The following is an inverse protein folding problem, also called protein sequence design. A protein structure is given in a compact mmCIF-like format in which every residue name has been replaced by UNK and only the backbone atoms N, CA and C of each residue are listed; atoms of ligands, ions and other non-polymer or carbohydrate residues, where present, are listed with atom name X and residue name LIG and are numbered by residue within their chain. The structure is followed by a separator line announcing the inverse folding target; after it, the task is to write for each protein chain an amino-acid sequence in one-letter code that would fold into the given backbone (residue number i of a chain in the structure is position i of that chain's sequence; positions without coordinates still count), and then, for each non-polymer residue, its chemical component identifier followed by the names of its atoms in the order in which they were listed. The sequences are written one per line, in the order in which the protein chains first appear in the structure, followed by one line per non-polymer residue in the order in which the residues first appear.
data_IF_005897674339
#
_entry.id   IF_005897674339
#
_cell.length_a   1.000
_cell.length_b   1.000
_cell.length_c   1.000
_cell.angle_alpha   90.00
_cell.angle_beta   90.00
_cell.angle_gamma   90.00
#
_symmetry.space_group_name_H-M   'P 1'
#
loop_
_entity.id
_entity.type
_entity.pdbx_description
1 polymer ?
#
# COMPACT_ATOMS: atom_id res chain seq x y z
N UNK A 1 -25.99 -4.84 -43.89
CA UNK A 1 -25.78 -4.52 -42.58
C UNK A 1 -25.07 -5.69 -41.32
N UNK A 2 -24.30 -5.95 -41.14
CA UNK A 2 -23.68 -6.89 -40.55
C UNK A 2 -24.73 -7.25 -39.05
N UNK A 3 -25.31 -8.47 -38.70
CA UNK A 3 -25.75 -8.71 -37.75
C UNK A 3 -25.35 -8.60 -36.55
N UNK A 4 -24.11 -8.31 -36.54
CA UNK A 4 -23.56 -8.19 -35.01
C UNK A 4 -23.70 -6.66 -34.78
N UNK A 5 -23.59 -5.44 -35.49
CA UNK A 5 -23.60 -4.47 -35.91
C UNK A 5 -25.33 -4.09 -35.45
N UNK A 6 -26.46 -4.81 -35.92
CA UNK A 6 -27.97 -4.86 -35.72
C UNK A 6 -27.68 -4.73 -34.24
N UNK A 7 -27.32 -5.77 -33.22
CA UNK A 7 -27.09 -6.61 -32.45
C UNK A 7 -26.62 -5.93 -31.50
N UNK A 8 -25.80 -4.80 -32.05
CA UNK A 8 -24.29 -3.81 -30.99
C UNK A 8 -25.39 -3.81 -29.70
N UNK A 9 -26.34 -3.36 -28.98
CA UNK A 9 -26.67 -2.45 -27.87
C UNK A 9 -26.69 -4.06 -27.02
N UNK A 10 -27.52 -4.98 -27.60
CA UNK A 10 -27.52 -6.26 -26.54
C UNK A 10 -26.46 -6.93 -26.57
N UNK A 11 -25.33 -6.97 -27.18
CA UNK A 11 -24.22 -7.48 -27.07
C UNK A 11 -23.45 -6.62 -25.79
N UNK A 12 -23.46 -5.41 -26.07
CA UNK A 12 -22.83 -4.30 -24.78
C UNK A 12 -23.61 -4.94 -23.42
N UNK A 13 -24.88 -4.87 -23.77
CA UNK A 13 -25.32 -5.11 -22.18
C UNK A 13 -25.38 -6.50 -21.50
N UNK A 14 -25.24 -7.81 -22.50
CA UNK A 14 -24.77 -8.65 -22.05
C UNK A 14 -23.81 -8.68 -21.41
N UNK A 15 -22.32 -8.26 -22.07
CA UNK A 15 -21.32 -8.26 -21.05
C UNK A 15 -21.35 -7.56 -20.02
N UNK A 16 -22.46 -6.55 -20.04
CA UNK A 16 -22.50 -5.60 -18.48
C UNK A 16 -22.94 -6.95 -17.61
N UNK A 17 -24.18 -7.68 -17.82
CA UNK A 17 -24.49 -8.37 -16.74
C UNK A 17 -23.86 -9.60 -16.60
N UNK A 18 -23.64 -10.44 -17.49
CA UNK A 18 -22.70 -11.84 -17.54
C UNK A 18 -21.69 -11.38 -16.70
N UNK A 19 -20.66 -10.41 -17.11
CA UNK A 19 -19.29 -10.12 -16.25
C UNK A 19 -19.44 -9.13 -14.69
N UNK A 20 -20.72 -9.03 -14.60
CA UNK A 20 -20.73 -8.51 -13.27
C UNK A 20 -20.00 -6.97 -13.23
N UNK A 21 -20.11 -6.29 -14.55
CA UNK A 21 -19.31 -4.69 -14.76
C UNK A 21 -20.39 -3.89 -13.66
N UNK A 22 -19.23 -3.25 -13.06
CA UNK A 22 -20.16 -1.60 -12.51
C UNK A 22 -20.59 -0.94 -13.36
N UNK A 23 -21.59 0.10 -13.04
CA UNK A 23 -22.34 0.79 -13.99
C UNK A 23 -21.09 1.91 -14.48
N UNK A 24 -20.31 2.43 -13.66
CA UNK A 24 -19.12 3.35 -13.74
C UNK A 24 -18.18 2.42 -15.04
N UNK A 25 -17.46 1.18 -14.77
CA UNK A 25 -16.88 0.43 -15.50
C UNK A 25 -17.47 0.15 -17.34
N UNK A 26 -19.06 -0.10 -16.82
CA UNK A 26 -19.84 -0.21 -18.45
C UNK A 26 -19.97 1.14 -18.98
N UNK A 27 -20.37 2.18 -18.47
CA UNK A 27 -20.92 3.68 -19.26
C UNK A 27 -19.21 4.16 -19.47
N UNK A 28 -18.45 4.24 -18.79
CA UNK A 28 -16.45 4.51 -19.32
C UNK A 28 -15.95 3.88 -20.05
N UNK A 29 -15.99 2.81 -20.38
CA UNK A 29 -15.29 2.01 -21.12
C UNK A 29 -16.15 0.73 -22.17
N UNK A 30 -17.47 0.57 -21.79
CA UNK A 30 -18.07 -0.24 -23.08
C UNK A 30 -19.20 0.47 -23.87
N UNK A 31 -19.88 1.39 -23.10
CA UNK A 31 -21.03 1.83 -23.95
C UNK A 31 -20.44 2.65 -24.72
N UNK A 32 -19.57 3.81 -24.74
CA UNK A 32 -18.98 4.55 -25.39
C UNK A 32 -18.35 3.81 -27.17
N UNK A 33 -18.85 2.44 -26.79
CA UNK A 33 -17.68 1.82 -28.51
C UNK A 33 -18.83 1.47 -29.38
N UNK A 34 -18.23 1.04 -30.51
CA UNK A 34 -19.26 1.29 -31.77
C UNK A 34 -18.50 0.00 -32.51
N UNK A 35 -19.40 -0.31 -33.40
CA UNK A 35 -19.28 -1.45 -34.15
C UNK A 35 -19.19 -0.65 -35.15
N UNK A 36 -17.48 -0.99 -35.58
CA UNK A 36 -17.11 -0.63 -37.22
C UNK A 36 -17.53 -1.15 -38.06
N UNK A 37 -16.61 -2.61 -38.27
CA UNK A 37 -16.58 -3.85 -39.33
C UNK A 37 -16.70 -5.23 -38.83
N UNK A 38 -17.03 -6.48 -39.94
CA UNK A 38 -16.36 -7.42 -39.68
C UNK A 38 -15.54 -7.95 -40.71
N UNK A 39 -14.39 -8.35 -41.07
CA UNK A 39 -13.35 -8.58 -42.00
C UNK A 39 -12.72 -10.14 -41.41
N UNK A 40 -12.47 -10.70 -42.47
CA UNK A 40 -12.09 -12.31 -42.01
C UNK A 40 -11.98 -12.87 -40.51
N UNK A 41 -13.12 -13.21 -39.97
CA UNK A 41 -14.01 -13.50 -38.83
C UNK A 41 -12.71 -12.68 -37.87
N UNK A 42 -12.78 -11.41 -37.96
CA UNK A 42 -12.30 -10.49 -37.19
C UNK A 42 -13.36 -9.39 -37.16
N UNK A 43 -13.51 -9.15 -35.88
CA UNK A 43 -15.21 -7.76 -35.17
C UNK A 43 -13.82 -6.73 -34.98
N UNK A 44 -14.08 -5.42 -35.90
CA UNK A 44 -13.47 -4.41 -35.43
C UNK A 44 -14.44 -3.43 -34.63
N UNK A 45 -13.62 -2.76 -33.60
CA UNK A 45 -14.81 -2.48 -32.59
C UNK A 45 -13.77 -1.17 -32.42
N UNK A 46 -14.71 0.54 -32.83
CA UNK A 46 -14.22 1.80 -32.60
C UNK A 46 -14.32 2.47 -31.54
N UNK A 47 -13.03 2.53 -31.05
CA UNK A 47 -12.76 3.70 -29.56
C UNK A 47 -13.03 5.03 -30.15
N UNK A 48 -14.09 6.12 -29.33
CA UNK A 48 -14.15 7.22 -29.71
C UNK A 48 -12.97 7.84 -29.77
N UNK A 49 -12.46 9.14 -30.31
CA UNK A 49 -11.56 9.94 -29.86
C UNK A 49 -10.93 10.41 -28.87
N UNK A 50 -12.03 10.69 -28.08
CA UNK A 50 -12.36 11.01 -26.72
C UNK A 50 -11.40 9.89 -25.62
N UNK A 51 -11.21 9.05 -25.83
CA UNK A 51 -11.00 7.97 -25.53
C UNK A 51 -9.65 6.63 -25.93
N UNK A 52 -8.86 7.86 -27.14
CA UNK A 52 -7.54 6.96 -27.69
C UNK A 52 -6.86 6.24 -26.81
N UNK A 53 -6.22 7.44 -25.98
CA UNK A 53 -5.35 6.96 -24.38
C UNK A 53 -5.18 5.89 -23.81
N UNK A 54 -7.10 5.25 -23.63
CA UNK A 54 -7.35 3.80 -23.33
C UNK A 54 -7.19 2.61 -24.37
N UNK A 55 -6.61 2.91 -25.74
CA UNK A 55 -6.78 1.41 -26.21
C UNK A 55 -6.12 0.49 -25.69
N UNK A 56 -4.91 0.74 -25.19
CA UNK A 56 -4.61 -1.01 -24.55
C UNK A 56 -4.95 -0.98 -23.62
N UNK A 57 -5.59 -0.16 -22.67
CA UNK A 57 -6.35 -1.32 -21.03
C UNK A 57 -7.27 -1.53 -22.45
N UNK A 58 -8.51 -0.77 -22.90
CA UNK A 58 -9.70 -1.42 -23.63
C UNK A 58 -9.27 -3.23 -23.90
N UNK A 59 -8.20 -3.28 -24.88
CA UNK A 59 -8.10 -3.66 -25.72
C UNK A 59 -7.79 -5.26 -24.69
N UNK A 60 -6.90 -4.95 -23.86
CA UNK A 60 -6.55 -6.15 -22.72
C UNK A 60 -7.50 -6.51 -21.77
N UNK A 61 -8.41 -5.68 -21.49
CA UNK A 61 -9.15 -6.34 -20.55
C UNK A 61 -10.35 -6.55 -20.81
N UNK A 62 -11.02 -6.53 -22.13
CA UNK A 62 -12.18 -6.24 -22.63
C UNK A 62 -12.06 -7.41 -24.06
N UNK A 63 -11.37 -7.28 -24.91
CA UNK A 63 -11.06 -8.21 -26.13
C UNK A 63 -11.87 -9.53 -25.63
N UNK A 64 -11.46 -10.28 -24.58
CA UNK A 64 -11.77 -11.35 -24.48
C UNK A 64 -12.93 -11.44 -23.80
N UNK A 65 -14.28 -10.69 -23.32
CA UNK A 65 -15.19 -10.63 -23.33
C UNK A 65 -16.26 -10.46 -24.28
N UNK A 66 -15.40 -9.39 -25.34
CA UNK A 66 -16.30 -9.26 -26.87
C UNK A 66 -16.36 -10.23 -27.68
N UNK A 67 -15.03 -11.38 -27.48
CA UNK A 67 -14.94 -12.53 -28.03
C UNK A 67 -15.94 -13.36 -28.03
N UNK A 68 -16.01 -13.65 -26.54
CA UNK A 68 -16.46 -14.80 -25.80
C UNK A 68 -18.28 -14.38 -26.16
N UNK A 69 -18.60 -13.32 -25.95
CA UNK A 69 -20.04 -12.92 -25.84
C UNK A 69 -20.52 -13.22 -27.48
N UNK A 70 -19.96 -12.53 -28.60
CA UNK A 70 -19.88 -12.34 -29.96
C UNK A 70 -20.13 -14.02 -30.76
N UNK A 71 -19.12 -14.80 -30.15
CA UNK A 71 -18.69 -16.12 -30.55
C UNK A 71 -20.33 -16.97 -30.16
N UNK A 72 -20.77 -17.04 -28.98
CA UNK A 72 -21.72 -17.76 -28.17
C UNK A 72 -22.94 -17.06 -28.96
N UNK A 73 -23.34 -15.94 -28.99
CA UNK A 73 -24.48 -15.10 -30.34
C UNK A 73 -24.63 -15.71 -31.34
N UNK A 74 -23.37 -15.69 -31.87
CA UNK A 74 -22.97 -16.23 -33.51
C UNK A 74 -23.37 -17.32 -33.85
N UNK A 75 -22.84 -18.40 -32.78
CA UNK A 75 -21.90 -19.52 -32.93
C UNK A 75 -21.17 -20.04 -34.06
N UNK A 76 -20.03 -19.24 -33.65
CA UNK A 76 -19.00 -18.56 -34.67
C UNK A 76 -17.84 -17.86 -33.58
N UNK A 77 -16.56 -18.15 -34.28
CA UNK A 77 -15.36 -17.90 -33.52
C UNK A 77 -14.98 -16.46 -34.25
N UNK A 78 -15.19 -15.37 -33.32
CA UNK A 78 -14.62 -14.11 -34.18
C UNK A 78 -13.79 -13.59 -33.25
N UNK A 79 -12.41 -12.69 -33.57
CA UNK A 79 -11.45 -12.25 -33.06
C UNK A 79 -12.15 -10.62 -32.88
N UNK A 80 -11.10 -10.54 -32.03
CA UNK A 80 -11.79 -8.82 -31.78
C UNK A 80 -10.11 -8.18 -32.15
N UNK A 81 -10.76 -6.66 -32.83
CA UNK A 81 -9.48 -5.74 -32.87
C UNK A 81 -10.36 -4.35 -32.51
N UNK A 82 -9.68 -3.58 -31.67
CA UNK A 82 -9.72 -1.95 -31.84
C UNK A 82 -9.33 -1.22 -32.35
N UNK A 83 -9.90 -0.25 -32.87
CA UNK A 83 -9.64 0.75 -33.83
C UNK A 83 -10.19 1.73 -33.30
N UNK A 84 -8.90 3.11 -33.43
CA UNK A 84 -9.43 4.36 -32.95
C UNK A 84 -10.06 5.04 -34.55
N UNK A 85 -11.23 5.92 -33.77
CA UNK A 85 -12.33 6.62 -35.00
C UNK A 85 -10.91 7.87 -35.17
N UNK A 86 -11.30 7.84 -36.67
CA UNK A 86 -9.86 8.80 -37.54
C UNK A 86 -10.82 9.63 -37.50
N UNK A 87 -10.04 10.69 -36.88
CA UNK A 87 -10.31 12.13 -36.90
C UNK A 87 -10.90 13.16 -38.88
N UNK A 88 -11.94 13.34 -39.45
CA UNK A 88 -11.92 13.88 -40.09
C UNK A 88 -10.92 15.02 -40.49
N UNK A 89 -9.58 14.38 -41.15
CA UNK A 89 -8.63 15.60 -41.47
C UNK A 89 -8.79 16.26 -42.39
N UNK A 90 -9.25 17.60 -42.60
CA UNK A 90 -8.53 18.19 -43.50
C UNK A 90 -7.39 18.27 -43.77
N UNK A 91 -7.01 17.72 -45.51
CA UNK A 91 -6.04 17.56 -45.49
C UNK A 91 -4.47 18.33 -45.43
N UNK A 92 -3.15 17.75 -44.59
CA UNK A 92 -2.12 18.12 -44.65
C UNK A 92 -1.23 17.11 -44.13
N UNK A 93 -0.45 16.63 -45.27
CA UNK A 93 0.19 15.64 -45.20
C UNK A 93 1.83 16.30 -44.58
N UNK A 94 1.99 15.26 -43.16
CA UNK A 94 3.07 15.58 -41.91
C UNK A 94 3.36 13.85 -41.34
N UNK A 95 4.48 14.24 -41.57
CA UNK A 95 5.32 13.11 -40.56
C UNK A 95 4.82 12.81 -39.52
N UNK A 96 3.94 12.18 -38.86
CA UNK A 96 4.32 12.12 -37.84
C UNK A 96 5.16 11.73 -37.45
N UNK A 97 6.02 11.50 -36.65
CA UNK A 97 6.97 11.40 -35.71
C UNK A 97 6.39 11.52 -34.23
N UNK A 98 6.21 10.25 -33.44
CA UNK A 98 5.64 10.07 -32.15
C UNK A 98 6.49 11.21 -31.22
N UNK A 99 5.65 11.82 -30.49
CA UNK A 99 5.47 12.81 -29.67
C UNK A 99 5.91 12.21 -28.34
N UNK A 100 7.15 11.52 -28.26
CA UNK A 100 8.21 12.14 -26.97
C UNK A 100 7.75 11.01 -25.75
N UNK A 101 8.68 10.33 -24.93
CA UNK A 101 8.70 9.20 -24.27
C UNK A 101 9.37 10.22 -22.97
N UNK A 102 9.29 11.38 -23.39
CA UNK A 102 9.90 12.85 -21.94
C UNK A 102 8.70 13.12 -21.33
N UNK A 103 7.49 13.49 -22.17
CA UNK A 103 6.67 14.16 -20.99
C UNK A 103 5.66 12.75 -19.84
N UNK A 104 5.79 11.72 -20.28
CA UNK A 104 5.63 10.47 -19.94
C UNK A 104 6.16 10.50 -18.67
N UNK A 105 7.53 10.75 -18.30
CA UNK A 105 8.60 10.68 -17.67
C UNK A 105 8.00 11.57 -16.78
N UNK A 106 8.18 12.63 -17.21
CA UNK A 106 8.07 14.27 -15.51
C UNK A 106 6.91 13.98 -15.07
N UNK A 107 5.50 13.58 -15.63
CA UNK A 107 4.05 13.52 -14.85
C UNK A 107 4.41 12.06 -13.45
N UNK A 108 5.15 11.06 -14.19
CA UNK A 108 5.29 10.04 -13.23
C UNK A 108 6.01 10.64 -11.74
N UNK A 109 7.34 10.90 -12.01
CA UNK A 109 8.22 11.68 -11.34
C UNK A 109 7.18 12.79 -10.36
N UNK A 110 6.59 13.54 -10.95
CA UNK A 110 5.94 14.67 -10.40
C UNK A 110 4.70 13.70 -9.36
N UNK A 111 4.20 13.03 -9.64
CA UNK A 111 3.36 11.97 -8.88
C UNK A 111 3.34 11.51 -7.65
N UNK A 112 4.71 11.45 -7.47
CA UNK A 112 5.38 10.95 -6.23
C UNK A 112 4.88 9.46 -5.83
N UNK A 113 4.98 8.33 -6.98
CA UNK A 113 4.14 7.34 -6.87
C UNK A 113 5.16 6.12 -6.37
N UNK A 114 4.57 5.21 -5.15
CA UNK A 114 5.77 3.86 -5.17
C UNK A 114 4.94 2.97 -6.60
N UNK A 115 6.15 2.48 -7.17
CA UNK A 115 6.00 1.80 -8.40
C UNK A 115 5.51 0.09 -7.85
N UNK A 116 5.63 -0.18 -6.98
CA UNK A 116 4.91 -1.54 -6.10
C UNK A 116 3.47 -1.65 -5.64
N UNK A 117 3.14 -0.61 -5.92
CA UNK A 117 1.72 -0.39 -5.27
C UNK A 117 0.35 0.41 -6.25
N UNK A 118 0.05 -1.57 -6.91
CA UNK A 118 -1.13 -1.38 -8.07
C UNK A 118 -2.04 -1.81 -7.82
N UNK A 119 -2.89 -2.00 -8.49
CA UNK A 119 -4.21 -2.76 -8.20
C UNK A 119 -4.33 -4.21 -8.11
N UNK A 120 -2.95 -4.65 -9.29
CA UNK A 120 -2.76 -6.09 -9.45
C UNK A 120 -2.22 -6.59 -8.48
N UNK A 121 -1.13 -5.88 -7.75
CA UNK A 121 0.00 -5.98 -6.68
C UNK A 121 -1.25 -6.10 -5.36
N UNK A 122 -2.95 -5.53 -5.24
CA UNK A 122 -3.16 -5.82 -3.61
C UNK A 122 -4.14 -6.66 -4.04
N UNK A 123 -4.07 -7.37 -2.73
CA UNK A 123 -4.90 -8.35 -1.96
C UNK A 123 -6.36 -8.13 -1.58
N UNK A 124 -7.14 -8.38 -2.60
CA UNK A 124 -8.66 -8.59 -2.47
C UNK A 124 -9.69 -9.20 -1.53
N UNK A 125 -10.09 -8.60 -0.24
CA UNK A 125 -10.55 -10.25 0.37
C UNK A 125 -12.16 -9.09 0.89
N UNK A 126 -12.39 -9.99 1.74
CA UNK A 126 -14.43 -9.50 2.18
C UNK A 126 -13.89 -7.89 3.11
N UNK A 127 -12.33 -8.20 3.75
CA UNK A 127 -12.58 -6.39 4.42
C UNK A 127 -12.18 -5.62 3.76
N UNK A 128 -11.73 -5.41 2.52
CA UNK A 128 -11.72 -4.56 1.78
C UNK A 128 -12.30 -4.42 0.12
N UNK A 129 -13.11 -4.73 -0.24
CA UNK A 129 -13.76 -5.34 -1.27
C UNK A 129 -14.37 -4.01 -1.65
N UNK A 130 -14.84 -3.53 -0.55
CA UNK A 130 -15.54 -2.06 -0.96
C UNK A 130 -14.53 -0.78 -1.45
N UNK A 131 -13.74 -0.64 -0.30
CA UNK A 131 -12.94 0.19 -0.75
C UNK A 131 -11.85 0.03 -2.01
N UNK A 132 -11.54 -0.86 -2.29
CA UNK A 132 -10.92 -1.57 -3.52
C UNK A 132 -11.73 -1.09 -4.91
N UNK A 133 -13.29 -1.44 -4.75
CA UNK A 133 -14.17 -1.05 -5.67
C UNK A 133 -14.11 0.31 -5.51
N UNK A 134 -14.02 1.18 -4.39
CA UNK A 134 -14.39 2.35 -5.01
C UNK A 134 -13.32 3.18 -5.52
N UNK A 135 -12.09 2.76 -5.40
CA UNK A 135 -10.79 3.27 -5.62
C UNK A 135 -10.48 3.14 -7.23
N UNK A 136 -11.22 1.79 -7.80
CA UNK A 136 -11.23 1.49 -9.40
C UNK A 136 -12.12 2.43 -9.60
N UNK A 137 -13.41 2.57 -9.52
CA UNK A 137 -14.44 3.71 -9.94
C UNK A 137 -13.77 4.96 -10.22
N UNK A 138 -12.82 5.49 -8.77
CA UNK A 138 -12.49 6.76 -8.81
C UNK A 138 -10.86 6.44 -9.53
N UNK A 139 -10.44 5.66 -9.94
CA UNK A 139 -9.45 5.87 -10.81
C UNK A 139 -10.02 5.79 -12.49
N UNK A 140 -10.79 5.29 -12.71
CA UNK A 140 -11.81 4.55 -14.34
C UNK A 140 -12.53 5.85 -14.97
N UNK A 141 -12.61 7.15 -13.97
CA UNK A 141 -13.27 8.16 -13.82
C UNK A 141 -13.48 9.09 -12.55
N UNK A 142 -12.06 9.64 -12.65
CA UNK A 142 -11.70 10.67 -12.04
C UNK A 142 -12.83 11.98 -11.54
N UNK A 143 -12.72 12.71 -10.67
CA UNK A 143 -13.99 13.64 -10.81
C UNK A 143 -15.54 13.54 -10.58
N UNK A 144 -15.78 12.37 -11.35
CA UNK A 144 -17.06 12.20 -11.70
C UNK A 144 -17.75 10.91 -10.88
N UNK A 145 -16.97 9.86 -10.12
CA UNK A 145 -17.49 8.93 -10.27
C UNK A 145 -17.73 9.20 -8.03
N UNK A 146 -16.92 9.66 -7.59
CA UNK A 146 -16.71 9.91 -5.64
C UNK A 146 -15.79 11.04 -5.70
N UNK A 147 -16.27 12.42 -5.37
CA UNK A 147 -15.26 13.17 -5.18
C UNK A 147 -16.32 14.00 -3.90
N UNK A 148 -15.03 14.04 -2.85
CA UNK A 148 -13.93 13.44 -2.68
C UNK A 148 -14.54 12.20 -1.81
N UNK A 149 -12.98 11.34 -2.26
CA UNK A 149 -13.21 9.56 -1.93
C UNK A 149 -12.45 9.68 -0.20
N UNK A 150 -12.78 9.35 0.49
CA UNK A 150 -12.36 9.53 1.90
C UNK A 150 -11.97 7.76 2.27
N UNK A 151 -10.82 7.58 2.47
CA UNK A 151 -10.74 5.78 2.76
C UNK A 151 -10.11 6.13 4.18
N UNK A 152 -10.86 5.37 4.86
CA UNK A 152 -9.92 4.99 6.26
C UNK A 152 -10.05 3.64 7.10
N UNK A 153 -9.27 3.61 7.94
CA UNK A 153 -9.03 2.27 8.71
C UNK A 153 -7.83 2.21 9.80
N UNK A 154 -7.42 1.37 10.44
CA UNK A 154 -6.25 1.16 11.01
C UNK A 154 -4.87 1.38 10.13
N UNK A 155 -3.81 1.28 11.40
CA UNK A 155 -2.81 2.02 10.58
C UNK A 155 -2.20 0.12 9.79
N UNK A 156 -1.41 0.27 8.25
CA UNK A 156 -0.80 -1.34 7.88
C UNK A 156 -1.85 -1.46 7.25
N UNK A 157 -3.22 -1.08 7.06
CA UNK A 157 -4.44 -2.00 6.33
C UNK A 157 -4.37 -1.76 4.51
N UNK A 158 -3.37 -1.00 4.31
CA UNK A 158 -3.39 -0.64 2.67
C UNK A 158 -3.88 0.72 2.16
N UNK A 159 -4.40 1.05 3.01
CA UNK A 159 -4.76 2.86 2.68
C UNK A 159 -4.06 3.48 1.52
N UNK A 160 -3.10 3.05 1.86
CA UNK A 160 -1.40 3.81 0.80
C UNK A 160 -1.56 3.62 -0.04
N UNK A 161 -1.48 2.08 -0.17
CA UNK A 161 -1.40 0.98 -1.44
C UNK A 161 -2.56 1.45 -2.51
N UNK A 162 -3.78 1.11 -1.86
CA UNK A 162 -5.28 1.97 -2.99
C UNK A 162 -4.82 3.00 -3.36
N UNK A 163 -4.32 4.51 -2.79
CA UNK A 163 -4.12 5.16 -3.39
C UNK A 163 -3.29 5.88 -3.93
N UNK A 164 -2.04 4.65 -4.40
CA UNK A 164 -1.55 4.94 -5.36
C UNK A 164 -1.22 4.01 -6.22
N UNK A 165 -2.50 3.05 -6.47
CA UNK A 165 -3.01 2.36 -7.23
C UNK A 165 -3.48 3.38 -8.34
N UNK A 166 -4.76 3.95 -7.38
CA UNK A 166 -5.50 4.78 -7.71
C UNK A 166 -4.49 5.83 -9.16
N UNK A 167 -3.62 6.57 -8.75
CA UNK A 167 -2.50 7.32 -9.15
C UNK A 167 -1.90 6.68 -10.60
N UNK A 168 -1.37 5.48 -10.03
CA UNK A 168 -0.89 4.63 -11.27
C UNK A 168 -1.87 4.29 -12.37
N UNK A 169 -3.08 3.82 -12.10
CA UNK A 169 -4.13 3.65 -12.98
C UNK A 169 -4.49 4.64 -14.05
N UNK A 170 -4.23 6.09 -13.55
CA UNK A 170 -5.11 7.04 -13.98
C UNK A 170 -3.67 7.32 -14.88
N UNK A 171 -2.56 7.23 -14.73
CA UNK A 171 -1.37 7.78 -15.32
C UNK A 171 -0.97 7.08 -16.40
N UNK A 172 -1.33 5.61 -16.39
CA UNK A 172 -1.42 4.99 -17.52
C UNK A 172 -2.40 5.16 -18.43
N UNK A 173 -4.14 4.91 -18.06
CA UNK A 173 -4.41 6.01 -19.27
C UNK A 173 -4.55 6.82 -19.81
N UNK A 174 -4.45 7.96 -19.16
CA UNK A 174 -3.66 9.47 -19.53
C UNK A 174 -2.78 10.11 -19.27
N UNK A 175 -1.71 9.90 -19.32
CA UNK A 175 -0.06 9.84 -19.21
C UNK A 175 0.01 12.23 -18.82
N UNK A 176 -1.00 12.41 -19.65
CA UNK A 176 -1.18 14.06 -19.54
C UNK A 176 -2.36 14.48 -18.40
N UNK A 177 -2.51 13.45 -17.61
CA UNK A 177 -3.10 13.86 -16.43
C UNK A 177 -1.94 14.49 -15.21
N UNK A 178 -2.67 15.66 -13.94
CA UNK A 178 -0.98 16.01 -13.42
C UNK A 178 -2.06 15.13 -11.78
N UNK A 179 -1.43 13.99 -11.66
CA UNK A 179 -1.58 13.33 -10.55
C UNK A 179 -0.47 13.91 -9.45
N UNK A 180 -1.03 14.18 -8.31
CA UNK A 180 -0.23 14.84 -7.37
C UNK A 180 -0.48 13.29 -6.04
N UNK A 181 0.70 12.92 -5.20
CA UNK A 181 0.00 12.25 -4.11
C UNK A 181 1.18 12.83 -3.09
N UNK A 182 0.55 13.21 -1.73
CA UNK A 182 1.47 13.64 -0.65
C UNK A 182 0.99 13.34 0.53
N UNK A 183 2.27 13.36 1.53
CA UNK A 183 1.63 13.29 2.91
C UNK A 183 1.18 14.27 3.55
N UNK A 184 -0.35 14.47 4.25
CA UNK A 184 -0.36 15.35 5.22
C UNK A 184 0.61 16.33 5.99
N UNK A 185 2.06 15.61 6.21
CA UNK A 185 2.76 15.97 7.01
C UNK A 185 3.74 16.84 5.86
N UNK A 186 3.76 16.83 5.24
CA UNK A 186 4.49 17.27 3.50
C UNK A 186 3.92 18.12 3.54
N UNK A 187 2.28 18.10 2.98
CA UNK A 187 2.13 19.33 2.97
C UNK A 187 2.29 20.24 4.12
N UNK A 188 1.36 20.24 4.96
CA UNK A 188 2.03 20.86 6.63
C UNK A 188 3.43 21.52 6.33
N UNK A 189 4.43 20.94 6.60
CA UNK A 189 5.77 21.20 6.16
C UNK A 189 5.86 22.46 4.98
N UNK A 190 5.47 21.89 4.01
CA UNK A 190 5.67 23.09 2.78
C UNK A 190 4.86 24.60 3.11
N UNK A 191 3.36 24.22 3.66
CA UNK A 191 2.46 25.35 3.89
C UNK A 191 3.65 26.38 4.99
N UNK A 192 4.07 25.51 6.10
CA UNK A 192 4.63 26.24 7.40
C UNK A 192 5.82 27.16 6.37
N UNK A 193 6.86 26.31 5.77
CA UNK A 193 8.05 26.89 5.03
C UNK A 193 7.56 27.94 4.30
N UNK A 194 6.81 27.97 3.28
CA UNK A 194 6.06 29.38 2.87
C UNK A 194 5.74 30.69 3.33
N UNK A 195 4.69 30.60 4.55
CA UNK A 195 4.53 31.12 5.78
C UNK A 195 5.99 31.89 6.45
N UNK A 196 6.72 30.76 6.87
CA UNK A 196 7.75 31.69 7.44
C UNK A 196 9.01 32.01 6.34
N UNK A 197 8.90 32.31 5.23
CA UNK A 197 9.50 32.27 4.17
C UNK A 197 9.45 34.01 3.73
N UNK A 198 7.80 34.51 4.56
CA UNK A 198 7.60 36.17 4.17
C UNK A 198 7.63 36.35 2.83
N UNK A 199 7.54 35.29 1.68
CA UNK A 199 7.33 35.68 0.77
C UNK A 199 6.21 35.47 -0.42
N UNK A 200 5.97 36.45 -0.56
CA UNK A 200 4.14 36.04 -1.36
C UNK A 200 4.56 35.29 -2.55
N UNK A 201 5.74 35.04 -3.21
CA UNK A 201 5.76 34.02 -4.39
C UNK A 201 6.33 32.76 -3.91
N UNK A 202 6.37 32.49 -2.16
CA UNK A 202 6.48 30.77 -1.78
C UNK A 202 5.18 30.66 -1.64
N UNK A 203 4.08 31.51 -1.29
CA UNK A 203 2.58 31.04 -1.21
C UNK A 203 1.95 31.00 -2.53
N UNK A 204 2.19 31.68 -3.39
CA UNK A 204 1.65 31.56 -4.89
C UNK A 204 2.20 30.09 -5.36
N UNK A 205 3.43 30.00 -5.03
CA UNK A 205 4.12 28.82 -6.27
C UNK A 205 3.36 27.75 -5.49
N UNK A 206 3.22 27.36 -3.76
CA UNK A 206 2.55 26.14 -3.12
C UNK A 206 1.04 26.33 -3.68
N UNK A 207 0.28 27.27 -3.99
CA UNK A 207 -0.99 27.22 -4.42
C UNK A 207 -1.00 26.78 -6.17
N UNK A 208 -0.13 26.97 -6.82
CA UNK A 208 0.33 26.82 -8.20
C UNK A 208 0.20 24.81 -7.82
N UNK A 209 1.30 24.93 -7.05
CA UNK A 209 1.66 22.98 -6.82
C UNK A 209 0.35 22.44 -6.83
N UNK A 210 -0.67 22.96 -5.55
CA UNK A 210 -1.64 21.95 -5.67
C UNK A 210 -3.12 21.94 -6.13
N UNK A 211 -2.95 23.43 -6.60
CA UNK A 211 -4.57 23.71 -7.65
C UNK A 211 -4.42 23.67 -8.34
N UNK A 212 -3.13 23.58 -9.11
CA UNK A 212 -3.76 22.97 -10.52
C UNK A 212 -3.69 21.60 -11.27
N UNK A 213 -3.50 20.63 -10.35
CA UNK A 213 -3.41 19.28 -10.72
C UNK A 213 -5.19 18.42 -10.71
N UNK A 214 -5.11 17.78 -11.67
CA UNK A 214 -5.97 17.10 -11.84
C UNK A 214 -6.52 15.98 -10.48
N UNK A 215 -5.39 15.36 -10.70
CA UNK A 215 -6.00 14.45 -8.98
C UNK A 215 -5.22 14.59 -7.65
N UNK A 216 -5.28 15.31 -6.47
CA UNK A 216 -5.18 15.19 -5.34
C UNK A 216 -4.96 14.22 -4.45
N UNK A 217 -4.06 13.83 -3.98
CA UNK A 217 -4.24 12.55 -2.90
C UNK A 217 -3.57 13.05 -2.05
N UNK A 218 -4.00 13.37 -0.59
CA UNK A 218 -3.59 12.95 0.62
C UNK A 218 -3.77 12.27 1.61
N UNK A 219 -2.78 11.29 1.95
CA UNK A 219 -2.48 10.42 2.66
C UNK A 219 -2.14 11.03 4.15
N UNK A 220 -3.10 10.07 5.33
CA UNK A 220 -3.25 10.55 6.35
C UNK A 220 -4.01 12.35 7.31
N UNK A 221 -4.58 12.12 6.73
CA UNK A 221 -5.52 13.74 6.60
C UNK A 221 -5.48 14.07 8.21
N UNK A 222 -5.32 13.29 8.66
CA UNK A 222 -5.73 13.32 10.59
C UNK A 222 -4.36 14.18 11.12
N UNK A 223 -3.13 14.29 10.26
CA UNK A 223 -1.94 15.21 11.05
C UNK A 223 -2.61 16.96 10.59
N UNK A 224 -3.17 16.85 9.81
CA UNK A 224 -3.60 18.46 9.83
C UNK A 224 -4.10 18.77 10.56
N UNK A 225 -4.97 18.24 11.67
CA UNK A 225 -5.95 18.43 12.62
C UNK A 225 -5.30 19.44 13.71
N UNK A 226 -5.71 20.42 14.30
CA UNK A 226 -5.09 21.23 15.55
C UNK A 226 -3.90 22.26 14.49
N UNK A 227 -3.57 22.13 13.19
CA UNK A 227 -2.66 23.35 12.61
C UNK A 227 -3.94 24.06 11.89
N UNK A 228 -3.95 25.16 12.39
CA UNK A 228 -4.87 26.47 11.95
C UNK A 228 -4.54 26.56 10.71
N UNK A 229 -3.49 27.22 10.17
CA UNK A 229 -3.36 27.66 8.92
C UNK A 229 -3.07 26.54 7.82
N UNK A 230 -2.54 25.44 8.52
CA UNK A 230 -2.68 24.31 7.59
C UNK A 230 -3.49 23.90 6.97
N UNK A 231 -5.09 23.84 8.07
CA UNK A 231 -6.20 23.54 7.58
C UNK A 231 -6.67 24.79 7.20
N UNK A 232 -6.41 25.76 6.92
CA UNK A 232 -7.19 27.01 6.43
C UNK A 232 -6.92 27.16 4.84
N UNK A 233 -5.47 26.56 4.59
CA UNK A 233 -4.46 26.66 3.33
C UNK A 233 -5.58 24.94 2.60
N UNK A 234 -5.18 23.99 3.49
CA UNK A 234 -6.20 22.50 2.56
C UNK A 234 -7.64 23.21 2.07
N UNK A 235 -8.04 23.90 3.11
CA UNK A 235 -9.75 24.10 2.79
C UNK A 235 -9.71 25.00 1.90
N UNK A 236 -8.97 26.16 1.66
CA UNK A 236 -9.03 26.97 0.34
C UNK A 236 -8.62 26.07 -1.21
N UNK A 237 -7.73 24.97 -0.71
CA UNK A 237 -7.47 23.92 -1.66
C UNK A 237 -8.17 23.28 -2.45
N UNK A 238 -9.04 22.71 -0.92
CA UNK A 238 -9.83 21.86 -1.78
C UNK A 238 -11.42 22.49 -2.35
N UNK A 239 -11.87 23.51 -1.96
CA UNK A 239 -12.64 23.95 -2.53
C UNK A 239 -12.47 24.15 -4.04
N UNK A 240 -11.30 24.93 -4.54
CA UNK A 240 -10.78 24.86 -5.56
C UNK A 240 -10.73 24.21 -6.16
N UNK A 241 -10.44 22.93 -5.95
CA UNK A 241 -10.46 21.86 -6.83
C UNK A 241 -11.48 20.63 -6.90
N UNK A 242 -12.48 21.13 -6.12
CA UNK A 242 -13.71 20.63 -6.07
C UNK A 242 -14.83 20.87 -6.90
N UNK A 243 -14.29 22.54 -6.51
CA UNK A 243 -15.28 23.14 -8.06
C UNK A 243 -15.08 23.20 -8.97
N UNK A 244 -14.13 23.07 -9.46
CA UNK A 244 -13.48 22.36 -10.62
C UNK A 244 -13.32 21.08 -11.03
N UNK A 245 -14.40 20.15 -10.35
CA UNK A 245 -14.54 19.17 -10.78
C UNK A 245 -13.34 17.89 -10.82
N UNK A 246 -12.11 18.51 -9.93
CA UNK A 246 -10.76 17.55 -9.97
C UNK A 246 -11.26 16.90 -8.73
N UNK A 247 -10.27 15.65 -8.88
CA UNK A 247 -10.93 14.79 -7.91
C UNK A 247 -9.53 14.96 -6.79
N UNK A 248 -10.48 14.59 -5.81
CA UNK A 248 -9.90 14.70 -4.27
C UNK A 248 -9.87 13.56 -3.71
N UNK A 249 -8.62 12.76 -3.62
CA UNK A 249 -9.09 11.39 -2.58
C UNK A 249 -7.80 11.55 -1.21
N UNK A 250 -8.66 11.14 -0.17
CA UNK A 250 -8.29 11.47 1.10
C UNK A 250 -8.16 9.97 1.87
N UNK A 251 -6.84 9.66 2.71
CA UNK A 251 -6.93 8.93 3.91
C UNK A 251 -6.65 9.31 5.16
N UNK A 252 -7.33 8.01 6.11
CA UNK A 252 -7.40 8.24 7.53
C UNK A 252 -7.03 7.31 8.75
N UNK A 253 -6.80 7.37 9.51
CA UNK A 253 -6.88 6.13 10.60
C UNK A 253 -7.94 6.19 10.65
N UNK A 254 -8.87 7.33 11.03
CA UNK A 254 -10.09 7.20 11.75
C UNK A 254 -11.30 8.13 10.94
N UNK A 255 -13.10 7.30 10.81
CA UNK A 255 -13.65 8.15 10.05
C UNK A 255 -14.09 9.90 10.82
N UNK A 256 -14.39 10.09 9.71
CA UNK A 256 -14.42 11.96 9.80
C UNK A 256 -15.12 12.21 11.14
N UNK A 257 -16.04 11.46 11.60
CA UNK A 257 -16.93 11.34 12.55
C UNK A 257 -16.48 11.54 14.12
N UNK A 258 -15.39 10.67 14.17
CA UNK A 258 -14.84 10.33 15.15
C UNK A 258 -13.11 11.10 15.34
N UNK A 259 -13.16 12.36 14.46
CA UNK A 259 -12.05 13.01 14.33
C UNK A 259 -12.80 14.57 15.78
N UNK A 260 -12.54 14.21 16.63
CA UNK A 260 -13.18 15.31 17.82
C UNK A 260 -12.48 16.95 17.61
N UNK A 261 -11.30 17.16 17.29
CA UNK A 261 -10.86 18.50 16.79
C UNK A 261 -11.26 18.85 15.49
N UNK A 262 -11.92 18.02 14.88
CA UNK A 262 -12.16 18.24 13.13
C UNK A 262 -13.57 19.90 12.87
N UNK A 263 -12.73 20.45 12.48
CA UNK A 263 -13.96 21.85 12.05
C UNK A 263 -15.17 21.05 11.39
N UNK A 264 -16.42 21.24 11.78
CA UNK A 264 -17.46 20.79 10.86
C UNK A 264 -17.79 20.77 9.23
N UNK A 265 -16.63 22.02 9.27
CA UNK A 265 -17.04 22.66 7.74
C UNK A 265 -16.31 21.61 7.26
N UNK A 266 -15.33 21.01 7.55
CA UNK A 266 -14.39 19.86 6.32
C UNK A 266 -15.38 18.38 6.99
N UNK A 267 -15.61 18.09 8.03
CA UNK A 267 -16.58 17.13 8.31
C UNK A 267 -17.81 16.98 7.37
N UNK A 268 -18.36 17.76 6.99
CA UNK A 268 -18.97 18.35 5.71
C UNK A 268 -18.33 18.03 4.20
N UNK A 269 -17.46 18.80 4.09
CA UNK A 269 -16.66 18.18 2.97
C UNK A 269 -16.29 16.90 2.51
N UNK A 270 -15.67 15.89 3.47
CA UNK A 270 -15.59 14.72 3.84
C UNK A 270 -16.87 14.09 3.22
N UNK A 271 -18.31 14.33 4.10
CA UNK A 271 -19.27 13.38 3.90
C UNK A 271 -19.88 13.98 2.44
N UNK A 272 -19.11 14.68 1.34
CA UNK A 272 -19.96 15.19 0.19
C UNK A 272 -20.06 13.77 -0.77
N UNK A 273 -18.77 13.09 -0.54
CA UNK A 273 -18.24 12.22 -1.62
C UNK A 273 -18.83 10.79 -1.10
N UNK A 274 -17.87 9.22 -0.84
CA UNK A 274 -17.49 8.57 -0.57
C UNK A 274 -16.70 8.31 0.39
N UNK A 275 -17.45 7.89 1.51
CA UNK A 275 -16.43 7.43 2.60
C UNK A 275 -16.00 5.52 2.74
N UNK A 276 -14.97 4.99 2.55
CA UNK A 276 -14.91 3.52 2.40
C UNK A 276 -13.89 3.07 3.42
N UNK A 277 -14.12 2.52 4.59
CA UNK A 277 -13.62 1.74 5.51
C UNK A 277 -12.93 0.06 5.23
N UNK A 278 -11.44 0.38 5.46
CA UNK A 278 -11.00 -1.05 5.57
C UNK A 278 -10.54 -1.78 6.84
N UNK A 279 -10.99 -3.03 6.85
CA UNK A 279 -11.35 -3.72 8.19
C UNK A 279 -9.69 -4.46 8.59
N UNK A 280 -9.16 -5.26 9.40
CA UNK A 280 -8.22 -5.99 9.20
C UNK A 280 -8.53 -7.45 8.34
N UNK A 281 -7.69 -7.97 7.51
CA UNK A 281 -7.42 -8.85 7.15
C UNK A 281 -7.97 -10.56 7.72
N UNK A 282 -9.08 -10.98 7.01
CA UNK A 282 -9.30 -12.28 7.76
C UNK A 282 -8.10 -13.07 7.62
N UNK A 283 -8.13 -14.92 7.85
CA UNK A 283 -7.64 -15.70 7.88
C UNK A 283 -6.75 -15.77 6.54
N UNK A 284 -7.93 -15.92 5.08
CA UNK A 284 -7.62 -16.37 4.31
C UNK A 284 -7.22 -15.45 3.11
N UNK A 285 -7.45 -13.95 3.66
CA UNK A 285 -6.84 -13.01 2.78
C UNK A 285 -5.38 -12.69 3.14
N UNK A 286 -5.32 -13.26 4.83
CA UNK A 286 -3.49 -12.93 5.14
C UNK A 286 -3.06 -14.48 4.29
N UNK A 287 -3.02 -15.21 4.51
CA UNK A 287 -2.85 -16.32 3.77
C UNK A 287 -2.18 -15.79 2.18
N UNK A 288 -3.22 -15.39 1.65
CA UNK A 288 -3.16 -14.71 -0.12
C UNK A 288 -2.06 -13.44 -0.17
N UNK A 289 -2.41 -12.81 1.20
CA UNK A 289 -0.66 -11.69 1.05
C UNK A 289 0.31 -12.45 1.41
N UNK A 290 0.31 -13.50 2.11
CA UNK A 290 1.55 -14.14 2.20
C UNK A 290 2.44 -14.84 1.21
N UNK A 291 1.80 -15.49 0.64
CA UNK A 291 1.59 -16.69 -0.32
C UNK A 291 2.12 -15.72 -1.97
N UNK A 292 1.37 -14.39 -1.91
CA UNK A 292 1.79 -13.63 -3.15
C UNK A 292 2.91 -12.67 -2.57
N UNK A 293 3.39 -12.38 -1.29
CA UNK A 293 5.01 -11.62 -0.96
C UNK A 293 5.96 -12.97 -1.48
N UNK A 294 5.42 -14.70 -0.66
CA UNK A 294 6.41 -15.09 -1.11
C UNK A 294 6.87 -15.62 -2.67
N UNK A 295 6.21 -15.13 -3.61
CA UNK A 295 6.33 -15.01 -5.20
C UNK A 295 7.63 -14.66 -5.27
N UNK A 296 8.02 -13.35 -4.63
CA UNK A 296 8.86 -12.58 -5.08
C UNK A 296 10.31 -13.05 -4.22
N UNK A 297 10.17 -14.17 -3.63
CA UNK A 297 11.27 -15.05 -2.51
C UNK A 297 11.89 -15.85 -3.77
N UNK A 298 12.72 -15.83 -4.18
CA UNK A 298 14.05 -17.10 -4.77
C UNK A 298 13.94 -18.42 -3.90
N UNK A 299 13.40 -18.12 -2.63
CA UNK A 299 13.07 -19.67 -1.67
C UNK A 299 11.74 -20.72 -1.76
N UNK A 300 11.77 -21.92 -1.83
CA UNK A 300 10.49 -22.51 -1.40
C UNK A 300 10.55 -21.61 0.29
N UNK A 301 9.05 -21.85 0.78
CA UNK A 301 8.37 -21.67 1.74
C UNK A 301 6.92 -22.47 1.67
N UNK A 302 7.38 -23.38 3.05
CA UNK A 302 6.36 -24.31 3.27
C UNK A 302 4.96 -23.48 4.13
N UNK A 303 3.84 -23.97 3.52
CA UNK A 303 2.39 -23.78 3.77
C UNK A 303 2.12 -23.77 5.04
N UNK A 304 2.91 -24.54 5.95
CA UNK A 304 2.96 -24.40 7.60
C UNK A 304 3.16 -23.17 8.31
N UNK A 305 4.45 -22.72 7.48
CA UNK A 305 5.06 -21.33 7.87
C UNK A 305 3.73 -20.04 7.57
N UNK A 306 3.29 -20.16 6.37
CA UNK A 306 2.64 -18.74 6.19
C UNK A 306 0.96 -19.17 7.13
N UNK A 307 0.42 -20.52 7.51
CA UNK A 307 -0.35 -20.80 8.66
C UNK A 307 -0.07 -20.15 9.86
N UNK A 308 1.20 -20.77 10.36
CA UNK A 308 1.77 -19.98 11.62
C UNK A 308 1.91 -18.50 11.88
N UNK A 309 2.35 -17.84 10.43
CA UNK A 309 2.11 -16.72 10.79
C UNK A 309 0.87 -16.05 10.96
N UNK A 310 -0.24 -16.39 9.52
CA UNK A 310 -1.26 -15.96 9.78
C UNK A 310 -2.47 -15.91 10.83
N UNK A 311 -1.87 -17.05 11.83
CA UNK A 311 -2.68 -17.37 12.37
C UNK A 311 -2.57 -16.75 14.29
N UNK A 312 -1.29 -16.17 14.32
CA UNK A 312 -0.30 -15.30 15.44
C UNK A 312 -0.44 -14.16 15.01
N UNK A 313 -0.34 -13.52 13.55
CA UNK A 313 -0.36 -12.06 13.57
C UNK A 313 -1.93 -11.48 12.84
N UNK A 314 -2.46 -11.11 13.55
CA UNK A 314 -3.79 -10.68 12.84
C UNK A 314 -4.16 -9.32 13.25
N UNK A 315 -3.35 -8.29 13.19
CA UNK A 315 -3.62 -7.04 13.87
C UNK A 315 -3.40 -6.15 12.90
N UNK A 316 -2.44 -6.14 11.36
CA UNK A 316 -2.89 -5.45 10.20
C UNK A 316 -1.70 -5.98 9.19
N UNK A 317 -1.60 -5.68 8.00
CA UNK A 317 -0.74 -6.41 6.82
C UNK A 317 0.67 -6.02 7.04
N UNK A 318 0.72 -4.74 7.79
CA UNK A 318 2.09 -3.84 7.55
C UNK A 318 2.97 -4.99 8.96
N UNK A 319 2.33 -5.36 9.84
CA UNK A 319 3.42 -6.42 10.98
C UNK A 319 3.31 -7.93 10.22
N UNK A 320 2.30 -8.22 9.64
CA UNK A 320 1.73 -9.65 8.76
C UNK A 320 3.52 -9.77 7.78
N UNK A 321 3.71 -8.58 7.10
CA UNK A 321 4.80 -8.87 5.79
C UNK A 321 5.87 -8.34 6.44
N UNK A 322 5.87 -7.84 7.92
CA UNK A 322 7.19 -7.64 8.58
C UNK A 322 7.73 -8.62 8.98
N UNK A 323 7.03 -9.80 9.42
CA UNK A 323 7.12 -11.19 10.59
C UNK A 323 7.55 -11.70 9.14
N UNK A 324 7.24 -11.85 8.12
CA UNK A 324 7.31 -12.75 6.74
C UNK A 324 8.86 -12.46 6.30
N UNK A 325 8.94 -10.92 6.58
CA UNK A 325 10.43 -10.34 6.15
C UNK A 325 11.73 -10.88 6.81
N UNK A 326 10.70 -10.75 8.42
CA UNK A 326 12.24 -11.49 9.39
C UNK A 326 12.81 -12.43 9.24
N UNK A 327 11.81 -13.76 8.94
CA UNK A 327 11.81 -15.03 8.78
C UNK A 327 12.63 -15.24 7.65
N UNK A 328 12.72 -14.01 6.55
CA UNK A 328 13.41 -14.59 5.35
C UNK A 328 14.96 -13.83 5.60
N UNK A 329 15.29 -12.76 6.48
CA UNK A 329 16.42 -12.23 6.57
C UNK A 329 16.89 -13.17 7.47
N UNK A 330 16.50 -13.59 8.28
CA UNK A 330 17.22 -14.63 9.07
C UNK A 330 17.92 -15.78 8.94
N UNK A 331 16.78 -16.29 7.61
CA UNK A 331 17.30 -17.21 6.80
C UNK A 331 18.45 -17.17 5.82
N UNK A 332 18.33 -16.01 5.46
CA UNK A 332 19.65 -15.50 4.46
C UNK A 332 20.64 -15.42 5.56
N UNK A 333 20.99 -14.85 6.72
CA UNK A 333 22.42 -14.54 7.83
C UNK A 333 22.44 -16.05 8.01
N UNK A 334 21.73 -17.17 8.28
CA UNK A 334 22.37 -17.88 8.68
C UNK A 334 22.52 -19.27 7.32
N UNK A 335 22.22 -18.58 6.42
CA UNK A 335 23.01 -19.10 4.99
C UNK A 335 21.98 -20.80 5.09
N UNK A 336 20.88 -20.73 5.46
CA UNK A 336 19.95 -21.73 4.77
C UNK A 336 19.14 -21.87 3.72
N UNK A 337 19.15 -22.72 3.33
CA UNK A 337 18.72 -23.28 1.91
C UNK A 337 16.84 -23.18 1.84
N UNK A 338 16.28 -23.95 2.91
CA UNK A 338 15.14 -23.66 3.06
C UNK A 338 14.63 -23.19 4.49
N UNK A 339 13.32 -23.03 4.22
CA UNK A 339 13.00 -21.81 5.60
C UNK A 339 12.30 -23.25 6.50
N UNK A 340 12.76 -23.56 7.25
CA UNK A 340 12.00 -24.39 8.61
C UNK A 340 11.11 -23.64 9.71
N UNK A 341 10.43 -24.77 10.18
CA UNK A 341 9.21 -24.36 11.39
C UNK A 341 9.90 -23.72 12.34
N UNK A 342 10.97 -24.45 12.94
CA UNK A 342 12.20 -23.99 13.95
C UNK A 342 12.53 -22.63 13.71
N UNK A 343 13.12 -22.19 12.08
CA UNK A 343 13.65 -20.88 12.09
C UNK A 343 12.62 -20.20 12.18
N UNK A 344 11.19 -20.38 11.82
CA UNK A 344 10.25 -19.42 11.87
C UNK A 344 9.79 -19.03 12.89
N UNK A 345 9.84 -20.39 14.25
CA UNK A 345 9.66 -19.89 15.58
C UNK A 345 10.03 -19.01 16.19
N UNK A 346 11.57 -18.90 15.96
CA UNK A 346 12.89 -18.59 16.55
C UNK A 346 12.88 -17.28 16.23
N UNK A 347 12.37 -17.46 14.56
CA UNK A 347 12.19 -15.50 13.91
C UNK A 347 10.84 -14.28 14.63
N UNK A 348 10.42 -15.28 15.08
CA UNK A 348 9.36 -14.59 15.01
C UNK A 348 9.04 -14.82 17.12
N UNK A 349 9.75 -15.17 17.52
CA UNK A 349 9.86 -16.00 19.31
C UNK A 349 9.23 -14.32 19.84
N UNK A 350 10.01 -13.48 19.79
CA UNK A 350 9.41 -11.95 20.21
C UNK A 350 8.12 -11.23 20.28
N UNK A 351 7.84 -11.53 18.79
CA UNK A 351 6.66 -10.82 18.05
C UNK A 351 5.72 -11.51 18.70
N UNK A 352 5.29 -12.67 18.37
CA UNK A 352 4.66 -13.66 18.81
C UNK A 352 3.87 -13.95 20.31
N UNK A 353 5.18 -13.79 21.44
CA UNK A 353 5.34 -14.07 22.64
C UNK A 353 6.08 -13.46 23.40
N UNK A 354 5.40 -12.02 23.27
CA UNK A 354 6.08 -11.02 24.02
C UNK A 354 6.27 -10.95 25.43
N UNK A 355 5.22 -10.94 25.54
CA UNK A 355 5.12 -11.46 27.42
C UNK A 355 5.56 -12.67 27.86
N UNK A 356 6.43 -13.42 26.97
CA UNK A 356 6.96 -14.92 27.79
C UNK A 356 8.33 -13.96 28.50
N UNK A 357 8.16 -14.34 29.68
CA UNK A 357 9.69 -12.94 30.42
C UNK A 357 10.78 -14.46 29.57
N UNK A 358 11.81 -13.43 29.44
CA UNK A 358 13.46 -14.08 29.16
C UNK A 358 13.24 -15.17 29.55
N UNK A 359 14.02 -16.26 29.49
CA UNK A 359 13.99 -17.09 30.45
C UNK A 359 15.04 -16.67 30.87
N UNK A 360 15.15 -16.51 32.56
CA UNK A 360 15.76 -15.96 33.36
C UNK A 360 17.24 -16.92 33.53
N UNK A 361 18.32 -16.77 32.68
CA UNK A 361 19.50 -17.69 32.66
C UNK A 361 20.49 -16.67 33.29
N UNK A 362 21.52 -17.58 33.78
CA UNK A 362 22.97 -16.93 34.03
C UNK A 362 23.51 -15.84 33.14
N UNK A 363 23.71 -16.15 31.79
CA UNK A 363 24.51 -15.07 30.57
C UNK A 363 23.64 -14.37 30.90
N UNK A 364 22.18 -14.09 30.97
CA UNK A 364 21.17 -13.13 30.58
C UNK A 364 21.73 -12.27 31.61
N UNK A 365 21.81 -12.44 32.91
CA UNK A 365 22.13 -11.67 34.57
C UNK A 365 23.30 -11.23 34.11
N UNK A 366 24.41 -11.79 33.94
CA UNK A 366 25.74 -11.65 33.42
C UNK A 366 25.77 -10.03 32.50
N UNK A 367 25.16 -10.20 31.19
CA UNK A 367 24.76 -9.24 30.18
C UNK A 367 24.23 -7.83 30.88
N UNK A 368 23.15 -8.04 31.86
CA UNK A 368 22.53 -6.81 32.47
C UNK A 368 22.92 -5.72 33.12
N UNK A 369 24.15 -6.81 34.15
CA UNK A 369 24.73 -6.42 34.97
C UNK A 369 25.90 -5.76 34.24
N UNK A 370 26.59 -6.33 33.49
CA UNK A 370 27.37 -5.54 32.66
C UNK A 370 26.85 -4.12 32.34
N UNK A 371 26.08 -4.07 31.45
CA UNK A 371 25.59 -3.06 30.76
C UNK A 371 25.11 -1.93 32.12
N UNK A 372 23.97 -2.41 32.81
CA UNK A 372 23.96 -1.24 33.91
C UNK A 372 25.37 -0.68 35.19
N UNK A 373 26.55 -1.38 35.35
CA UNK A 373 27.68 -0.91 35.58
C UNK A 373 28.90 -0.98 34.36
N UNK A 374 28.35 -0.57 33.24
CA UNK A 374 29.39 0.10 32.16
C UNK A 374 30.59 -0.70 32.40
N UNK A 375 30.80 -2.44 32.60
CA UNK A 375 31.87 -2.78 32.08
C UNK A 375 31.50 -3.69 30.88
N UNK A 376 32.53 -4.62 30.98
CA UNK A 376 32.30 -5.50 29.82
C UNK A 376 31.90 -7.04 30.65
N UNK A 377 30.90 -8.02 30.14
CA UNK A 377 30.75 -9.36 29.87
C UNK A 377 31.59 -10.17 30.48
N UNK A 378 32.74 -9.86 29.78
CA UNK A 378 34.18 -10.62 30.21
C UNK A 378 34.94 -10.39 31.46
N UNK A 379 35.12 -9.13 31.17
CA UNK A 379 35.57 -8.69 32.62
C UNK A 379 34.70 -9.23 34.37
N UNK A 380 33.84 -9.16 34.54
CA UNK A 380 32.67 -10.11 34.92
C UNK A 380 32.89 -11.51 35.40
N UNK A 381 33.37 -11.92 34.10
CA UNK A 381 33.60 -13.82 34.20
C UNK A 381 35.10 -13.64 34.38
N UNK A 382 36.09 -13.17 34.43
CA UNK A 382 37.45 -12.91 33.85
C UNK A 382 38.19 -13.23 35.77
N UNK A 383 39.24 -13.47 35.61
CA UNK A 383 39.86 -13.73 36.97
C UNK A 383 40.15 -12.52 37.74
N UNK A 384 40.29 -11.16 36.98
CA UNK A 384 41.06 -9.86 37.01
C UNK A 384 40.03 -9.76 39.02
N UNK A 385 41.31 -8.71 39.65
CA UNK A 385 40.72 -8.47 40.43
C UNK A 385 40.32 -7.12 41.43
N UNK A 386 40.51 -6.45 40.08
CA UNK A 386 39.87 -4.77 40.05
C UNK A 386 38.79 -4.91 41.35
N UNK A 387 38.71 -3.41 41.40
CA UNK A 387 38.11 -3.05 42.73
C UNK A 387 36.61 -2.91 41.86
N UNK A 388 36.59 -2.14 40.88
CA UNK A 388 35.45 -2.40 39.82
C UNK A 388 34.82 -2.84 39.24
N UNK A 389 35.16 -4.64 39.60
CA UNK A 389 34.42 -5.41 39.11
C UNK A 389 34.02 -6.49 40.65
N UNK A 390 34.20 -6.06 41.41
CA UNK A 390 33.49 -6.39 42.73
C UNK A 390 31.97 -7.00 43.24
N UNK A 391 31.57 -5.34 42.79
CA UNK A 391 30.32 -5.14 43.24
C UNK A 391 29.66 -5.58 41.88
N UNK A 392 29.86 -5.38 40.58
CA UNK A 392 29.10 -6.23 39.93
C UNK A 392 29.15 -7.75 39.85
N UNK A 393 30.04 -8.07 40.25
CA UNK A 393 30.38 -10.18 40.38
C UNK A 393 29.19 -10.62 41.26
N UNK A 394 29.33 -9.19 42.81
CA UNK A 394 28.36 -9.99 43.81
C UNK A 394 26.98 -9.29 43.70
N UNK A 395 26.51 -8.77 42.50
CA UNK A 395 25.58 -8.49 42.35
C UNK A 395 24.98 -10.03 41.08
N UNK A 396 25.63 -10.16 40.19
CA UNK A 396 25.52 -10.93 39.35
C UNK A 396 25.66 -12.54 40.03
N UNK A 397 25.89 -12.76 41.27
CA UNK A 397 26.25 -14.02 42.64
C UNK A 397 24.59 -14.00 42.73
N UNK A 398 24.68 -12.99 43.39
CA UNK A 398 23.06 -12.88 43.93
C UNK A 398 22.04 -13.39 43.03
N UNK A 399 21.78 -12.57 41.67
CA UNK A 399 20.72 -12.51 40.90
C UNK A 399 20.65 -13.85 40.30
N UNK A 400 21.88 -14.61 40.27
CA UNK A 400 21.73 -15.49 39.78
C UNK A 400 20.92 -17.14 40.97
N UNK A 401 21.86 -16.52 42.20
CA UNK A 401 21.12 -17.65 42.97
C UNK A 401 19.58 -17.89 43.36
N UNK A 402 19.32 -16.02 43.29
CA UNK A 402 17.47 -15.22 43.78
C UNK A 402 16.82 -15.67 42.48
N UNK A 403 16.77 -16.18 41.26
CA UNK A 403 16.24 -15.87 39.77
C UNK A 403 16.61 -17.06 39.07
N UNK A 404 17.76 -17.79 39.35
CA UNK A 404 17.76 -19.15 38.46
C UNK A 404 17.83 -20.33 39.95
N UNK A 405 17.43 -21.81 39.07
CA UNK A 405 18.29 -22.89 39.97
C UNK A 405 19.80 -23.08 39.83
N UNK A 406 20.33 -22.15 39.28
CA UNK A 406 21.46 -22.80 39.13
C UNK A 406 22.89 -22.86 40.81
N UNK A 407 23.41 -23.97 41.18
CA UNK A 407 24.16 -24.44 42.15
C UNK A 407 25.40 -23.08 42.43
N UNK A 408 25.13 -23.46 43.53
CA UNK A 408 26.90 -22.11 44.07
C UNK A 408 27.93 -22.77 42.93
N UNK A 409 27.98 -23.79 42.71
CA UNK A 409 29.43 -24.23 42.71
C UNK A 409 29.31 -24.08 40.48
N UNK A 410 28.61 -23.91 40.02
CA UNK A 410 27.85 -24.00 39.04
C UNK A 410 28.04 -21.75 38.32
N UNK A 411 27.53 -21.52 39.17
CA UNK A 411 27.67 -19.77 39.64
C UNK A 411 29.40 -19.59 39.27
N UNK A 412 30.15 -20.47 40.48
CA UNK A 412 31.30 -19.97 40.89
C UNK A 412 32.24 -20.45 39.31
N UNK A 413 32.01 -21.61 39.07
CA UNK A 413 32.28 -21.84 37.21
C UNK A 413 32.45 -20.57 36.51
N UNK A 414 31.11 -20.33 36.03
CA UNK A 414 30.95 -18.86 35.07
C UNK A 414 31.73 -17.83 35.64
N UNK A 415 32.03 -17.29 36.93
CA UNK A 415 32.46 -16.18 37.36
C UNK A 415 33.87 -16.65 37.18
N UNK A 416 34.59 -16.99 36.90
CA UNK A 416 36.16 -17.46 36.63
C UNK A 416 36.63 -18.34 37.53
N UNK A 417 35.70 -19.89 37.68
CA UNK A 417 36.06 -20.87 38.71
C UNK A 417 36.33 -20.30 40.36
N UNK A 418 36.09 -19.39 40.46
CA UNK A 418 35.63 -18.80 41.86
C UNK A 418 35.49 -19.66 42.69
N UNK A 419 35.35 -20.02 44.05
CA UNK A 419 35.52 -21.16 45.13
C UNK A 419 33.69 -20.60 45.64
N UNK A 420 33.01 -22.00 45.92
CA UNK A 420 31.93 -21.94 46.32
C UNK A 420 31.56 -21.11 47.63
N UNK A 421 32.91 -21.44 48.56
CA UNK A 421 32.51 -20.53 49.81
C UNK A 421 32.70 -19.02 49.62
N UNK A 422 33.66 -18.50 48.60
CA UNK A 422 33.63 -16.82 47.98
C UNK A 422 32.08 -16.72 47.84
N UNK A 423 30.78 -17.57 47.59
CA UNK A 423 29.96 -17.04 46.19
C UNK A 423 28.61 -17.14 47.87
N UNK A 424 28.92 -17.70 49.17
CA UNK A 424 27.77 -17.90 49.60
C UNK A 424 28.28 -16.64 50.74
N UNK A 425 28.92 -15.89 50.85
CA UNK A 425 29.15 -14.39 51.58
C UNK A 425 29.53 -13.68 50.75
#
# INVERSE_FOLDING_TARGET
MHFIGENWEMIKQTIHTEYDLTNISYNTWIEPLQFYDVKDDTVYIQIPTGQAHALNYISNKYSNYFKVTISEMMDHDYDISFILEKEKAADTDTDLKSPSSNINNINYEQANLNPKYKFDTFIVGNNNKFAHSACLAVAESPGNAYNPLFIYGGAGLGKTHLMHSIGHFILEQNPNMKVLYVTSESFTNEVIESIRSGNATAMTKLREKYRTVDVLMIDDIQFIIGKESTQEEFFHTFNVLHSAGKQIVLSSDKPPKEMETLEERFRSRFDWGLIADIQPPDYETRMAILRKNAEACNKPVDDEIFKYIATNIKSNIRELEGAFNRIIAKSKIENQSEITMELAEDALKDIINPDKPKEITPELIIEVVAEHFGVSPEDITSKKRNSEFVQPRQVVMYLCRKLTDTSYVNIGKLLGKKDHTTIIH
#
